data_IF_778628157542
#
_entry.id   IF_778628157542
#
_cell.length_a   1.000
_cell.length_b   1.000
_cell.length_c   1.000
_cell.angle_alpha   90.00
_cell.angle_beta   90.00
_cell.angle_gamma   90.00
#
_symmetry.space_group_name_H-M   'P 1'
#
loop_
_entity.id
_entity.type
_entity.pdbx_description
1 polymer ?
#
# COMPACT_ATOMS: atom_id res chain seq x y z
N UNK A 1 13.43 -24.24 -21.64
CA UNK A 1 12.39 -24.30 -20.60
C UNK A 1 13.47 -23.88 -19.02
N UNK A 2 12.89 -22.49 -18.66
CA UNK A 2 13.26 -22.49 -17.55
C UNK A 2 13.47 -23.76 -16.43
N UNK A 3 14.67 -23.82 -16.19
CA UNK A 3 14.84 -24.82 -14.94
C UNK A 3 14.37 -24.61 -13.45
N UNK A 4 13.61 -24.58 -12.56
CA UNK A 4 12.97 -24.50 -11.79
C UNK A 4 14.09 -24.83 -10.28
N UNK A 5 14.49 -24.47 -9.52
CA UNK A 5 15.65 -24.42 -8.29
C UNK A 5 14.96 -25.12 -6.90
N UNK A 6 15.00 -26.03 -6.54
CA UNK A 6 15.06 -26.73 -5.17
C UNK A 6 15.36 -26.38 -3.90
N UNK A 7 14.17 -25.70 -3.33
CA UNK A 7 15.25 -25.72 -1.99
C UNK A 7 14.60 -26.05 -0.75
N UNK A 8 15.90 -26.84 -0.54
CA UNK A 8 15.73 -27.43 0.94
C UNK A 8 16.35 -26.76 2.35
N UNK A 9 15.28 -26.82 3.05
CA UNK A 9 15.41 -25.64 4.27
C UNK A 9 14.77 -26.83 5.47
N UNK A 10 15.71 -26.41 6.90
CA UNK A 10 15.13 -26.75 8.46
C UNK A 10 13.94 -25.66 9.12
N UNK A 11 12.94 -26.22 9.10
CA UNK A 11 11.82 -25.29 9.94
C UNK A 11 11.48 -25.50 11.32
N UNK A 12 11.47 -24.97 12.29
CA UNK A 12 10.62 -25.47 13.24
C UNK A 12 9.63 -26.38 13.24
N UNK A 13 9.29 -27.08 14.57
CA UNK A 13 8.18 -28.61 13.64
C UNK A 13 6.94 -27.87 13.73
N UNK A 14 6.56 -26.35 14.83
CA UNK A 14 5.38 -25.70 14.81
C UNK A 14 5.11 -25.51 13.33
N UNK A 15 6.36 -24.68 12.84
CA UNK A 15 6.08 -24.36 11.32
C UNK A 15 5.59 -25.62 9.90
N UNK A 16 6.05 -26.35 10.35
CA UNK A 16 6.29 -27.51 9.36
C UNK A 16 4.60 -28.38 9.14
N UNK A 17 4.17 -28.35 11.06
CA UNK A 17 3.17 -29.36 10.88
C UNK A 17 1.64 -28.09 10.71
N UNK A 18 2.31 -26.56 10.43
CA UNK A 18 1.25 -25.54 10.34
C UNK A 18 1.17 -25.75 8.38
N UNK A 19 2.50 -25.44 7.95
CA UNK A 19 2.41 -25.68 6.20
C UNK A 19 1.68 -27.23 5.84
N UNK A 20 2.09 -28.55 6.62
CA UNK A 20 0.97 -29.75 5.85
C UNK A 20 -0.32 -29.50 6.19
N UNK A 21 -0.92 -28.98 7.22
CA UNK A 21 -2.13 -28.26 7.57
C UNK A 21 -2.64 -27.26 6.41
N UNK A 22 -1.85 -26.27 6.18
CA UNK A 22 -2.31 -24.93 4.89
C UNK A 22 -2.35 -26.48 3.46
N UNK A 23 -1.31 -27.64 3.15
CA UNK A 23 -1.52 -27.89 2.04
C UNK A 23 -2.82 -28.60 2.15
N UNK A 24 -3.16 -29.39 3.69
CA UNK A 24 -4.50 -30.26 3.51
C UNK A 24 -5.56 -29.42 3.04
N UNK A 25 -6.05 -28.37 3.80
CA UNK A 25 -6.71 -27.33 3.94
C UNK A 25 -7.43 -27.11 1.95
N UNK A 26 -6.24 -26.90 1.63
CA UNK A 26 -5.69 -26.18 0.33
C UNK A 26 -6.05 -27.46 -0.77
N UNK A 27 -5.73 -28.51 -0.51
CA UNK A 27 -6.27 -30.06 -1.13
C UNK A 27 -4.99 -29.96 -2.15
N UNK A 28 -3.56 -29.28 -1.78
CA UNK A 28 -2.38 -29.30 -2.84
C UNK A 28 -0.84 -29.57 -1.95
N UNK A 29 0.02 -30.08 -2.93
CA UNK A 29 1.25 -30.23 -2.43
C UNK A 29 1.94 -29.45 -1.16
N UNK A 30 2.39 -29.81 -0.09
CA UNK A 30 3.02 -29.03 0.53
C UNK A 30 4.21 -27.94 0.05
N UNK A 31 4.87 -28.46 -1.44
CA UNK A 31 5.58 -27.37 -2.36
C UNK A 31 4.79 -26.29 -2.92
N UNK A 32 3.56 -26.82 -3.51
CA UNK A 32 3.18 -25.23 -3.23
C UNK A 32 2.48 -24.40 -2.06
N UNK A 33 2.11 -24.97 -1.07
CA UNK A 33 2.15 -23.83 -0.41
C UNK A 33 3.71 -22.76 0.24
N UNK A 34 4.81 -23.68 0.44
CA UNK A 34 6.19 -23.03 0.50
C UNK A 34 6.31 -22.32 -0.57
N UNK A 35 5.67 -22.79 -1.80
CA UNK A 35 6.62 -22.23 -3.30
C UNK A 35 5.34 -20.36 -3.05
N UNK A 36 4.49 -20.50 -2.49
CA UNK A 36 3.29 -19.75 -2.59
C UNK A 36 3.73 -18.58 -1.54
N UNK A 37 4.47 -18.85 -0.14
CA UNK A 37 4.54 -18.17 0.81
C UNK A 37 6.12 -17.51 0.36
N UNK A 38 7.02 -18.28 -0.29
CA UNK A 38 8.04 -17.51 -0.82
C UNK A 38 7.94 -16.32 -1.53
N UNK A 39 7.00 -16.56 -3.13
CA UNK A 39 6.44 -15.76 -3.72
C UNK A 39 5.90 -14.40 -3.22
N UNK A 40 5.21 -14.82 -2.60
CA UNK A 40 4.61 -13.57 -1.84
C UNK A 40 5.27 -12.75 -0.55
N UNK A 41 6.61 -13.59 -0.67
CA UNK A 41 7.57 -12.84 0.51
C UNK A 41 8.26 -12.26 -0.66
N UNK A 42 8.97 -12.68 -1.17
CA UNK A 42 9.48 -11.79 -2.55
C UNK A 42 9.55 -10.76 -2.97
N UNK A 43 7.71 -11.03 -3.36
CA UNK A 43 7.28 -9.74 -4.32
C UNK A 43 7.06 -8.52 -3.03
N UNK A 44 6.59 -9.34 -2.16
CA UNK A 44 6.53 -7.65 -0.98
C UNK A 44 8.04 -7.40 -1.10
N UNK A 45 9.06 -7.89 -1.12
CA UNK A 45 10.26 -7.21 -0.83
C UNK A 45 10.68 -6.26 -2.27
N UNK A 46 10.09 -7.30 -3.28
CA UNK A 46 10.97 -6.81 -4.13
C UNK A 46 9.62 -5.84 -4.77
N UNK A 47 8.41 -5.40 -4.66
CA UNK A 47 7.52 -4.84 -5.55
C UNK A 47 7.90 -3.41 -5.77
N UNK A 48 8.72 -2.80 -4.70
CA UNK A 48 9.35 -1.19 -5.04
C UNK A 48 10.56 -1.24 -5.57
N UNK A 49 11.27 -2.43 -5.60
CA UNK A 49 12.80 -2.62 -6.71
C UNK A 49 12.36 -2.86 -7.83
N UNK A 50 10.84 -3.46 -8.49
CA UNK A 50 10.62 -3.67 -10.02
C UNK A 50 9.59 -3.00 -10.46
N UNK A 51 8.81 -1.92 -9.51
CA UNK A 51 7.88 -0.80 -10.19
C UNK A 51 8.91 -0.40 -11.37
N UNK A 52 8.17 -0.05 -12.60
CA UNK A 52 8.69 0.81 -13.52
C UNK A 52 8.69 1.98 -13.05
N UNK A 53 9.47 3.01 -13.35
CA UNK A 53 10.14 4.32 -12.35
C UNK A 53 9.09 4.95 -13.04
N UNK A 54 7.98 4.85 -13.63
CA UNK A 54 7.23 5.52 -14.13
C UNK A 54 5.62 5.34 -13.35
N UNK A 55 5.56 4.11 -12.53
CA UNK A 55 4.45 3.73 -11.78
C UNK A 55 4.85 3.69 -10.01
N UNK A 56 5.98 4.29 -9.81
CA UNK A 56 5.99 4.63 -8.27
C UNK A 56 4.91 5.81 -7.62
N UNK A 57 4.40 5.26 -7.16
CA UNK A 57 2.44 6.08 -6.24
C UNK A 57 3.73 7.12 -5.71
N UNK A 58 5.21 7.42 -4.79
CA UNK A 58 5.59 8.06 -4.37
C UNK A 58 5.59 9.73 -5.45
N UNK A 59 6.35 9.26 -6.87
CA UNK A 59 6.67 10.32 -7.97
C UNK A 59 5.36 10.28 -8.94
N UNK A 60 4.43 9.56 -8.09
CA UNK A 60 3.25 9.90 -8.99
C UNK A 60 2.47 11.43 -7.69
N UNK A 61 2.78 10.81 -6.69
CA UNK A 61 2.12 11.99 -5.55
C UNK A 61 2.90 13.52 -5.53
N UNK A 62 3.93 12.96 -5.82
CA UNK A 62 5.15 14.48 -6.25
C UNK A 62 4.60 14.86 -7.14
N UNK A 63 4.54 14.46 -8.11
CA UNK A 63 4.12 15.24 -9.43
C UNK A 63 2.84 15.73 -9.58
N UNK A 64 1.85 14.96 -8.99
CA UNK A 64 0.16 15.55 -8.63
C UNK A 64 0.27 16.78 -7.81
N UNK A 65 0.94 16.48 -6.64
CA UNK A 65 1.27 17.76 -5.73
C UNK A 65 1.62 19.43 -6.45
N UNK A 66 3.17 18.86 -7.42
CA UNK A 66 3.52 19.77 -7.94
C UNK A 66 2.62 20.56 -9.16
N UNK A 67 1.75 19.66 -9.82
CA UNK A 67 1.23 20.15 -11.45
C UNK A 67 -0.13 20.78 -10.66
N UNK A 68 -0.22 20.25 -9.48
CA UNK A 68 -1.74 21.20 -8.59
C UNK A 68 -1.01 22.99 -8.51
N UNK A 69 0.08 23.14 -7.25
CA UNK A 69 0.32 23.86 -7.28
C UNK A 69 0.86 25.12 -8.27
N UNK A 70 1.47 24.63 -9.41
CA UNK A 70 1.73 24.81 -10.69
C UNK A 70 0.58 25.75 -11.67
N UNK A 71 -0.24 24.86 -11.35
CA UNK A 71 -1.93 25.26 -11.55
C UNK A 71 -2.96 26.21 -11.25
N UNK A 72 -2.58 26.27 -9.85
CA UNK A 72 -3.08 27.19 -8.63
C UNK A 72 -2.61 28.84 -8.36
N UNK A 73 -1.12 28.35 -8.95
CA UNK A 73 0.12 29.40 -9.16
C UNK A 73 -0.44 30.29 -10.25
N UNK A 74 -1.04 29.84 -10.94
CA UNK A 74 -0.94 30.88 -12.78
C UNK A 74 -2.09 30.75 -12.58
N UNK A 75 -3.70 30.91 -11.29
CA UNK A 75 -4.76 31.06 -11.53
C UNK A 75 -4.94 32.40 -11.61
N UNK A 76 -5.92 33.64 -11.99
CA UNK A 76 -6.07 34.83 -11.56
C UNK A 76 -7.01 34.73 -10.67
N UNK A 77 -7.93 33.61 -9.91
CA UNK A 77 -8.61 33.67 -8.81
C UNK A 77 -7.68 33.17 -7.52
N UNK A 78 -7.12 34.47 -6.68
CA UNK A 78 -6.26 33.77 -5.14
C UNK A 78 -6.76 33.43 -4.37
N UNK A 79 -8.39 33.44 -4.15
CA UNK A 79 -8.92 32.04 -2.89
C UNK A 79 -9.08 31.17 -3.87
N UNK A 80 -8.71 30.39 -4.92
CA UNK A 80 -8.72 29.11 -5.31
C UNK A 80 -8.32 28.18 -4.82
N UNK A 81 -6.52 28.42 -4.20
CA UNK A 81 -6.09 27.87 -3.13
C UNK A 81 -6.30 27.30 -2.16
N UNK A 82 -6.96 27.81 -1.11
CA UNK A 82 -7.83 28.06 -0.29
C UNK A 82 -8.71 26.79 -0.09
N UNK A 83 -9.61 27.38 -1.22
CA UNK A 83 -10.99 26.51 -1.51
C UNK A 83 -10.65 25.19 -1.87
N UNK A 84 -9.60 24.33 -2.67
CA UNK A 84 -9.20 23.64 -3.14
C UNK A 84 -8.64 22.87 -1.98
N UNK A 85 -7.48 23.30 -0.78
CA UNK A 85 -7.11 22.83 -0.03
C UNK A 85 -8.47 22.52 1.12
N UNK A 86 -9.36 23.38 1.29
CA UNK A 86 -10.30 23.00 2.07
C UNK A 86 -11.47 22.23 1.35
N UNK A 87 -11.77 21.86 0.31
CA UNK A 87 -11.99 20.74 -0.56
C UNK A 87 -11.29 19.01 -0.30
N UNK A 88 -9.88 19.31 -0.21
CA UNK A 88 -8.64 18.35 -0.08
C UNK A 88 -9.46 17.95 1.07
N UNK A 89 -9.80 18.44 2.56
CA UNK A 89 -9.32 18.12 3.76
C UNK A 89 -10.63 17.59 4.03
N UNK A 90 -11.61 18.07 3.59
CA UNK A 90 -13.44 17.34 3.40
C UNK A 90 -12.99 16.18 2.94
N UNK A 91 -12.55 15.98 1.75
CA UNK A 91 -12.20 14.29 1.10
C UNK A 91 -11.52 13.53 2.27
N UNK A 92 -10.42 13.75 2.25
CA UNK A 92 -9.77 12.90 3.17
C UNK A 92 -10.60 12.34 4.36
N UNK A 93 -11.38 13.40 5.00
CA UNK A 93 -12.63 13.47 6.23
C UNK A 93 -13.42 12.26 6.00
N UNK A 94 -13.93 12.38 4.60
CA UNK A 94 -15.43 11.58 4.09
C UNK A 94 -14.93 10.07 3.61
N UNK A 95 -13.16 10.22 3.65
CA UNK A 95 -12.47 8.42 3.20
C UNK A 95 -11.95 7.59 4.56
N UNK A 96 -12.20 8.90 5.20
CA UNK A 96 -11.58 7.73 6.46
C UNK A 96 -10.08 7.95 6.70
N UNK A 97 -9.42 8.88 5.71
CA UNK A 97 -7.77 8.69 6.34
C UNK A 97 -6.79 9.74 6.82
N UNK A 98 -7.74 11.08 7.36
CA UNK A 98 -7.88 11.86 8.64
C UNK A 98 -8.93 11.22 9.70
N UNK A 99 -8.86 11.54 10.79
CA UNK A 99 -10.21 12.24 12.32
C UNK A 99 -10.59 13.27 11.65
N UNK A 100 -11.81 12.80 11.67
CA UNK A 100 -12.86 13.76 11.23
C UNK A 100 -12.46 15.14 12.52
N UNK A 101 -12.66 16.34 11.78
CA UNK A 101 -12.29 17.79 12.80
C UNK A 101 -13.25 17.68 13.69
N UNK A 102 -13.22 17.24 14.58
CA UNK A 102 -14.28 17.48 16.21
C UNK A 102 -14.16 18.69 16.34
N UNK A 103 -15.30 19.60 15.55
CA UNK A 103 -15.86 20.70 15.95
C UNK A 103 -16.67 20.05 17.48
N UNK A 104 -15.58 20.27 18.63
CA UNK A 104 -16.74 19.67 19.87
C UNK A 104 -15.86 20.10 21.26
N UNK A 105 -15.91 21.15 21.59
CA UNK A 105 -14.79 21.26 22.75
C UNK A 105 -14.92 22.56 23.25
N UNK A 106 -16.53 23.19 23.12
CA UNK A 106 -16.61 24.27 23.97
C UNK A 106 -17.73 23.98 25.00
N UNK A 107 -17.21 23.83 26.24
CA UNK A 107 -18.11 23.35 27.71
C UNK A 107 -16.96 22.85 28.41
N UNK A 108 -15.65 23.75 29.59
CA UNK A 108 -15.60 23.24 31.21
C UNK A 108 -14.42 23.97 30.77
N UNK A 109 -14.76 24.54 32.10
CA UNK A 109 -15.40 25.26 33.48
C UNK A 109 -15.26 26.36 33.83
#
# INVERSE_FOLDING_TARGET
>A
MQRHQSLQSYVPPLIADWIRDQARLKQVSVSIVVRDLLVAAWTRDNDALLRPTGVDPERQRVFATVALDALLAHHSDESLRERTLAAYHRRLERLGLIPASGKGGEHEA
#
